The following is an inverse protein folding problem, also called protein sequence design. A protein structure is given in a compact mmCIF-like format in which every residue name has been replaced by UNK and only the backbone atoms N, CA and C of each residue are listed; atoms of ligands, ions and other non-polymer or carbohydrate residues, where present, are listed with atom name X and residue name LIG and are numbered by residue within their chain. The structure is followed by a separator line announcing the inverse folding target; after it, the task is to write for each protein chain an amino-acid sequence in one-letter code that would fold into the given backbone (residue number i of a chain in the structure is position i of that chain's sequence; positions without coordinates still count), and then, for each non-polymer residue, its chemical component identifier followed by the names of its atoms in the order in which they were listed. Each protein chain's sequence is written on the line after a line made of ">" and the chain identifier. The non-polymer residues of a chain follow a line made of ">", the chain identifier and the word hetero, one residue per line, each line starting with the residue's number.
data_IF_322294996196
#
_entry.id   IF_322294996196
#
_cell.length_a   1.000
_cell.length_b   1.000
_cell.length_c   1.000
_cell.angle_alpha   90.00
_cell.angle_beta   90.00
_cell.angle_gamma   90.00
#
_symmetry.space_group_name_H-M   'P 1'
#
loop_
_entity.id
_entity.type
_entity.pdbx_description
1 polymer ?
#
# COMPACT_ATOMS: atom_id res chain seq x y z
N UNK A 1 -33.94 -5.75 38.79
CA UNK A 1 -33.90 -5.36 37.40
C UNK A 1 -32.76 -4.88 37.36
N UNK A 2 -31.97 -5.86 36.70
CA UNK A 2 -30.63 -4.98 35.97
C UNK A 2 -30.41 -4.82 34.86
N UNK A 3 -29.57 -3.51 35.24
CA UNK A 3 -29.77 -2.60 33.80
C UNK A 3 -28.72 -3.49 33.06
N UNK A 4 -28.72 -3.59 32.15
CA UNK A 4 -27.50 -4.02 31.33
C UNK A 4 -27.09 -2.92 30.65
N UNK A 5 -26.01 -2.21 30.76
CA UNK A 5 -25.20 -1.08 30.22
C UNK A 5 -24.27 -1.63 28.79
N UNK A 6 -24.73 -2.09 27.88
CA UNK A 6 -24.33 -1.81 26.66
C UNK A 6 -23.12 -1.17 26.38
N UNK A 7 -21.94 -1.52 27.07
CA UNK A 7 -20.67 -0.86 26.47
C UNK A 7 -21.06 -1.05 24.79
N UNK A 8 -21.39 0.19 24.23
CA UNK A 8 -21.06 0.49 22.66
C UNK A 8 -19.20 0.56 22.56
N UNK A 9 -18.33 -0.44 22.31
CA UNK A 9 -16.68 -0.64 21.84
C UNK A 9 -17.01 0.82 20.67
N UNK A 10 -15.97 1.86 20.92
CA UNK A 10 -16.04 3.09 19.81
C UNK A 10 -15.52 1.59 19.02
N UNK A 11 -16.27 2.76 18.30
CA UNK A 11 -15.90 2.25 16.59
C UNK A 11 -14.25 2.26 15.94
N UNK A 12 -13.48 1.34 15.88
CA UNK A 12 -12.29 1.33 15.85
C UNK A 12 -11.77 2.14 14.63
N UNK A 13 -11.13 3.20 14.20
CA UNK A 13 -10.91 3.37 13.06
C UNK A 13 -9.68 3.31 12.64
N UNK A 14 -9.31 2.42 11.44
CA UNK A 14 -8.28 2.00 10.46
C UNK A 14 -7.66 3.35 10.40
N UNK A 15 -6.38 2.72 10.46
CA UNK A 15 -5.43 3.63 9.74
C UNK A 15 -3.79 2.92 9.39
N UNK A 16 -3.89 3.27 7.81
CA UNK A 16 -2.17 3.38 7.11
C UNK A 16 -1.45 3.91 7.33
N UNK A 17 -0.19 3.56 8.03
CA UNK A 17 0.98 4.29 7.98
C UNK A 17 1.59 4.05 7.10
N UNK A 18 2.09 4.71 5.78
CA UNK A 18 2.70 4.59 4.92
C UNK A 18 4.18 5.17 4.95
N UNK A 19 5.69 4.08 5.07
CA UNK A 19 6.24 5.17 4.71
C UNK A 19 6.65 5.57 3.35
N UNK A 20 7.86 6.21 3.65
CA UNK A 20 8.49 6.97 2.15
C UNK A 20 9.87 6.39 1.91
N UNK A 21 10.71 7.01 1.24
CA UNK A 21 11.80 6.87 0.43
C UNK A 21 12.83 5.98 1.41
N UNK A 22 13.67 4.88 1.27
CA UNK A 22 14.28 4.35 2.33
C UNK A 22 13.74 3.00 2.59
N UNK A 23 12.65 2.65 2.97
CA UNK A 23 12.04 1.90 3.22
C UNK A 23 11.84 0.90 1.86
N UNK A 24 12.53 0.59 1.22
CA UNK A 24 13.02 -0.27 -0.22
C UNK A 24 14.24 -1.43 0.45
N UNK A 25 13.89 -2.73 -0.52
CA UNK A 25 14.74 -3.79 -0.27
C UNK A 25 15.03 -4.62 -1.05
N UNK A 26 15.59 -5.46 -1.30
CA UNK A 26 15.96 -6.51 -2.12
C UNK A 26 14.80 -7.69 -2.12
N UNK A 27 14.16 -7.83 -3.27
CA UNK A 27 12.85 -9.11 -2.46
C UNK A 27 11.89 -8.67 -1.95
N UNK A 28 11.32 -7.18 -1.57
CA UNK A 28 10.51 -7.01 -0.63
C UNK A 28 9.27 -7.76 -1.05
N UNK A 29 8.84 -8.15 -2.51
CA UNK A 29 7.54 -8.79 -2.76
C UNK A 29 7.36 -10.23 -2.34
N UNK A 30 8.48 -10.95 -2.38
CA UNK A 30 8.74 -12.27 -2.58
C UNK A 30 7.64 -13.19 -2.20
N UNK A 31 7.65 -13.01 -0.57
CA UNK A 31 7.00 -14.10 0.63
C UNK A 31 5.34 -13.61 0.12
N UNK A 32 4.69 -12.25 -0.21
CA UNK A 32 3.56 -11.68 -0.40
C UNK A 32 2.97 -12.22 -2.01
N UNK A 33 3.96 -12.41 -2.72
CA UNK A 33 3.01 -13.26 -4.19
C UNK A 33 2.57 -14.47 -3.98
N UNK A 34 2.67 -14.88 -2.51
CA UNK A 34 1.95 -16.11 -2.52
C UNK A 34 -0.13 -16.18 -2.06
N UNK A 35 0.13 -15.07 -1.56
CA UNK A 35 -1.16 -13.94 -1.86
C UNK A 35 -2.02 -13.73 -2.74
N UNK A 36 -2.74 -14.23 -3.19
CA UNK A 36 -3.86 -13.59 -4.35
C UNK A 36 -4.47 -12.61 -4.88
N UNK A 37 -4.45 -11.49 -3.47
CA UNK A 37 -5.55 -10.23 -3.87
C UNK A 37 -4.30 -10.01 -3.84
N UNK A 38 -2.93 -9.79 -2.80
CA UNK A 38 -1.65 -9.19 -3.17
C UNK A 38 -1.58 -9.34 -4.53
N UNK A 39 -0.81 -10.13 -5.51
CA UNK A 39 -0.33 -10.71 -6.59
C UNK A 39 -1.50 -10.00 -7.76
N UNK A 40 -2.52 -9.98 -7.89
CA UNK A 40 -3.74 -9.44 -8.54
C UNK A 40 -3.34 -7.91 -8.18
N UNK A 41 -3.11 -7.40 -7.41
CA UNK A 41 -3.10 -5.89 -7.15
C UNK A 41 -1.65 -5.33 -7.83
N UNK A 42 -0.39 -6.44 -7.37
CA UNK A 42 1.02 -5.47 -7.41
C UNK A 42 0.86 -5.98 -9.52
N UNK A 43 0.11 -7.33 -9.70
CA UNK A 43 -0.02 -7.19 -11.50
C UNK A 43 -0.54 -5.95 -12.26
N UNK A 44 -2.03 -5.90 -11.64
CA UNK A 44 -2.73 -4.33 -12.02
C UNK A 44 -1.47 -3.13 -12.08
N UNK A 45 -0.89 -3.09 -11.06
CA UNK A 45 0.03 -1.86 -11.06
C UNK A 45 1.18 -2.02 -11.84
N UNK A 46 1.98 -3.35 -12.28
CA UNK A 46 2.89 -3.66 -13.30
C UNK A 46 2.67 -3.59 -14.50
N UNK A 47 1.43 -3.82 -15.10
CA UNK A 47 0.65 -3.30 -15.97
C UNK A 47 0.49 -1.66 -16.48
N UNK A 48 0.00 -1.09 -16.23
CA UNK A 48 -0.22 0.11 -15.83
C UNK A 48 1.35 0.78 -16.08
N UNK A 49 1.96 0.61 -15.09
CA UNK A 49 3.26 0.88 -15.14
C UNK A 49 4.21 0.59 -16.59
N UNK A 50 3.67 -0.31 -16.90
CA UNK A 50 4.32 -0.95 -18.42
C UNK A 50 4.25 -0.52 -19.40
N UNK A 51 2.75 0.46 -19.36
CA UNK A 51 1.86 1.64 -20.47
C UNK A 51 2.81 2.82 -20.64
N UNK A 52 3.58 3.17 -19.42
CA UNK A 52 4.23 4.43 -19.41
C UNK A 52 5.99 3.98 -19.38
N UNK A 53 6.38 3.24 -19.90
CA UNK A 53 7.43 2.86 -20.15
C UNK A 53 8.32 1.94 -18.87
N UNK A 54 7.77 1.61 -17.89
CA UNK A 54 8.41 1.43 -16.70
C UNK A 54 8.24 -0.09 -16.31
N UNK A 55 9.58 -0.75 -16.05
CA UNK A 55 9.48 -2.17 -15.79
C UNK A 55 9.60 -2.25 -14.01
N UNK A 56 8.47 -2.17 -13.99
CA UNK A 56 8.28 -2.88 -11.79
C UNK A 56 9.14 -4.34 -11.69
N UNK A 57 8.99 -5.08 -13.05
CA UNK A 57 9.28 -6.61 -12.79
C UNK A 57 10.72 -6.76 -12.26
N UNK A 58 11.70 -5.80 -13.55
CA UNK A 58 13.05 -5.83 -13.53
C UNK A 58 13.55 -4.93 -11.84
N UNK A 59 12.66 -4.55 -11.65
CA UNK A 59 12.91 -4.05 -10.07
C UNK A 59 13.26 -5.07 -8.97
N UNK A 60 12.24 -5.98 -9.00
CA UNK A 60 11.56 -6.75 -7.90
C UNK A 60 13.00 -8.00 -8.33
N UNK A 61 13.33 -8.27 -9.16
CA UNK A 61 14.42 -9.63 -10.23
C UNK A 61 15.28 -8.91 -9.98
N UNK A 62 16.16 -8.44 -9.19
CA UNK A 62 17.45 -6.97 -8.97
C UNK A 62 17.87 -8.11 -7.62
N UNK A 63 19.24 -8.44 -7.73
CA UNK A 63 19.90 -8.93 -6.64
C UNK A 63 21.11 -7.91 -6.13
N UNK A 64 20.92 -6.51 -7.20
CA UNK A 64 21.88 -5.75 -6.74
C UNK A 64 21.32 -4.29 -6.26
N UNK A 65 21.55 -4.04 -5.25
CA UNK A 65 21.25 -2.83 -3.61
C UNK A 65 21.27 -1.63 -4.77
N UNK A 66 22.45 -1.32 -5.69
CA UNK A 66 22.33 0.08 -6.25
C UNK A 66 21.19 0.28 -7.36
N UNK A 67 20.67 -0.82 -7.75
CA UNK A 67 18.98 -0.47 -8.47
C UNK A 67 18.13 1.26 -7.83
N UNK A 68 18.48 0.85 -6.19
CA UNK A 68 17.86 1.81 -6.06
C UNK A 68 18.31 3.77 -5.56
N UNK A 69 19.58 3.43 -5.82
CA UNK A 69 19.94 4.63 -6.74
C UNK A 69 19.50 5.68 -7.59
N UNK A 70 18.70 4.51 -7.88
CA UNK A 70 17.61 5.31 -9.06
C UNK A 70 16.65 5.80 -8.52
N UNK A 71 16.53 7.07 -7.73
CA UNK A 71 14.83 7.70 -7.14
C UNK A 71 13.82 6.66 -8.05
N UNK A 72 13.53 6.57 -8.72
CA UNK A 72 12.50 5.98 -9.72
C UNK A 72 12.31 4.79 -9.02
N UNK A 73 13.44 3.92 -9.16
CA UNK A 73 13.33 2.45 -8.27
C UNK A 73 13.28 2.53 -7.15
N UNK A 74 13.64 3.74 -6.26
CA UNK A 74 13.20 3.85 -4.67
C UNK A 74 12.02 3.67 -4.29
N UNK A 75 11.31 4.30 -5.44
CA UNK A 75 9.83 5.31 -4.97
C UNK A 75 8.68 4.25 -5.54
N UNK A 76 9.04 4.17 -6.81
CA UNK A 76 7.95 3.30 -7.64
C UNK A 76 7.53 1.72 -6.57
N UNK A 77 8.54 1.14 -6.61
CA UNK A 77 8.51 -0.64 -6.05
C UNK A 77 7.36 -0.36 -4.98
N UNK A 78 7.74 0.80 -3.80
CA UNK A 78 7.51 1.25 -2.29
C UNK A 78 6.06 1.51 -2.72
N UNK A 79 5.40 2.36 -3.41
CA UNK A 79 4.30 2.54 -3.77
C UNK A 79 3.30 1.77 -4.25
N UNK A 80 3.53 0.95 -5.55
CA UNK A 80 3.29 -0.54 -5.61
C UNK A 80 2.85 -1.53 -4.67
N UNK A 81 3.63 -2.29 -3.75
CA UNK A 81 3.79 -2.98 -2.57
C UNK A 81 2.25 -2.15 -1.32
N UNK A 82 2.69 -0.87 -1.53
CA UNK A 82 1.72 -0.45 -0.31
C UNK A 82 0.14 -0.61 -0.72
N UNK A 83 0.30 -0.21 -2.24
CA UNK A 83 -1.28 -0.68 -2.82
C UNK A 83 -1.55 -1.97 -2.58
N UNK A 84 -0.64 -2.84 -3.10
CA UNK A 84 -0.89 -4.11 -3.13
C UNK A 84 -1.39 -4.99 -1.51
N UNK A 85 -0.60 -4.74 -0.34
CA UNK A 85 -0.80 -4.45 0.88
C UNK A 85 -1.90 -3.87 1.32
N UNK A 86 -2.21 -2.54 0.84
CA UNK A 86 -3.99 -2.54 1.51
C UNK A 86 -4.77 -3.73 1.06
N UNK A 87 -4.46 -3.95 -0.59
CA UNK A 87 -5.72 -4.56 -1.00
C UNK A 87 -6.29 -5.75 0.09
N UNK A 88 -4.23 -6.79 0.41
CA UNK A 88 -4.57 -8.17 0.87
C UNK A 88 -5.31 -7.04 2.37
N UNK A 89 -4.81 -6.34 2.84
CA UNK A 89 -5.19 -6.26 4.54
C UNK A 89 -7.06 -5.71 4.08
N UNK A 90 -7.47 -5.21 3.42
CA UNK A 90 -8.66 -5.18 3.07
C UNK A 90 -9.22 -6.17 2.59
N UNK A 91 -8.71 -7.27 1.59
CA UNK A 91 -9.24 -8.20 1.53
C UNK A 91 -9.41 -9.52 2.93
N UNK A 92 -9.15 -8.85 4.27
CA UNK A 92 -9.17 -9.48 5.47
C UNK A 92 -10.02 -8.96 6.16
N UNK A 93 -10.29 -7.44 6.40
CA UNK A 93 -10.72 -6.95 7.04
C UNK A 93 -12.42 -5.92 6.43
N UNK A 94 -13.50 -6.73 5.68
CA UNK A 94 -14.22 -5.95 5.14
C UNK A 94 -15.28 -6.79 5.55
N UNK A 95 -15.62 -6.26 7.03
CA UNK A 95 -16.63 -5.20 7.39
C UNK A 95 -16.61 -4.06 8.19
N UNK A 96 -15.50 -3.69 8.00
CA UNK A 96 -15.41 -2.73 9.29
C UNK A 96 -15.16 -1.16 9.01
N UNK A 97 -16.08 -0.61 7.94
CA UNK A 97 -15.84 0.89 7.64
C UNK A 97 -15.02 1.42 6.85
N UNK A 98 -14.69 2.53 6.46
CA UNK A 98 -13.36 3.65 6.09
C UNK A 98 -12.52 3.23 6.84
N UNK A 99 -11.54 3.46 6.03
CA UNK A 99 -9.74 3.82 6.85
C UNK A 99 -9.43 4.91 6.03
N UNK A 100 -8.25 5.23 7.15
CA UNK A 100 -7.75 6.57 6.47
C UNK A 100 -6.17 6.35 6.04
N UNK A 101 -5.79 6.94 5.25
CA UNK A 101 -3.80 6.63 5.10
C UNK A 101 -3.50 8.21 5.33
N UNK A 102 -2.25 8.17 5.98
CA UNK A 102 -1.20 8.85 6.55
C UNK A 102 0.32 8.38 5.79
N UNK A 103 0.30 9.33 5.16
CA UNK A 103 1.76 8.40 4.14
C UNK A 103 2.52 10.24 3.84
N UNK A 104 3.58 9.70 3.05
CA UNK A 104 5.21 10.58 2.23
C UNK A 104 4.58 10.93 0.87
N UNK A 105 4.56 12.64 0.60
CA UNK A 105 4.27 13.15 -0.20
C UNK A 105 4.19 11.63 -2.02
N UNK A 106 4.90 11.48 -2.27
CA UNK A 106 5.10 10.11 -3.37
C UNK A 106 4.52 9.08 -2.60
N UNK A 107 4.20 8.25 -1.48
CA UNK A 107 3.57 7.36 -1.85
C UNK A 107 1.94 7.83 -1.88
N UNK A 108 1.92 9.06 -1.24
CA UNK A 108 0.28 9.47 -1.15
C UNK A 108 -0.07 9.64 -2.49
N UNK A 109 0.35 10.28 -3.67
CA UNK A 109 -0.41 10.35 -4.82
C UNK A 109 -0.93 9.02 -6.00
N UNK A 110 0.28 8.35 -5.50
CA UNK A 110 0.00 6.74 -5.85
C UNK A 110 -1.60 5.85 -5.91
N UNK A 111 -1.83 6.40 -4.42
CA UNK A 111 -2.85 5.71 -3.67
C UNK A 111 -4.10 6.24 -3.62
N UNK A 112 -4.01 7.15 -4.25
CA UNK A 112 -5.43 8.04 -3.94
C UNK A 112 -6.10 7.52 -5.14
N UNK A 113 -4.98 7.54 -6.64
CA UNK A 113 -5.30 7.43 -7.91
C UNK A 113 -6.05 6.14 -8.09
N UNK A 114 -5.48 5.26 -7.34
CA UNK A 114 -6.31 3.77 -7.14
C UNK A 114 -7.35 3.14 -6.68
N UNK A 115 -7.69 4.21 -5.77
CA UNK A 115 -9.01 3.75 -4.84
C UNK A 115 -9.82 5.03 -4.61
N UNK A 116 -11.19 4.77 -5.13
CA UNK A 116 -12.53 5.62 -5.06
C UNK A 116 -12.78 5.60 -3.74
N UNK A 117 -12.73 5.17 -2.68
CA UNK A 117 -13.41 4.98 -1.21
C UNK A 117 -12.49 5.23 -0.37
N UNK A 118 -11.85 6.39 -0.07
CA UNK A 118 -11.02 7.05 0.73
C UNK A 118 -11.02 8.39 1.20
N UNK A 119 -11.10 8.56 3.19
CA UNK A 119 -11.27 9.80 3.61
C UNK A 119 -9.88 10.16 3.74
N UNK A 120 -9.29 11.28 3.99
CA UNK A 120 -8.06 11.80 3.57
C UNK A 120 -7.89 12.98 4.48
N UNK A 121 -6.56 12.52 5.53
CA UNK A 121 -5.50 14.02 6.01
C UNK A 121 -4.32 14.36 5.41
N UNK A 122 -4.00 15.38 4.80
CA UNK A 122 -2.40 15.44 4.42
C UNK A 122 -1.83 15.76 6.06
N UNK A 123 -0.82 15.73 5.98
CA UNK A 123 0.35 16.33 7.28
C UNK A 123 0.55 17.40 6.43
N UNK A 124 0.43 18.45 7.17
CA UNK A 124 0.97 19.53 7.50
C UNK A 124 1.99 19.59 8.59
N UNK A 125 3.32 18.96 7.89
CA UNK A 125 4.51 19.39 8.79
C UNK A 125 5.48 19.91 7.60
#
# INVERSE_FOLDING_TARGET
>A
MEIVVERQEPKRSMWFVLPGLGSQWLGMSRDLIKFDAFRKSLDISTKALAEVGYDLARVFQSEDVKIFDNLKNAVVPITAIQVALIDLLSYFHDPMGPYYCLGCSTSYKGIIKAKRNKVLLPLAF
#
